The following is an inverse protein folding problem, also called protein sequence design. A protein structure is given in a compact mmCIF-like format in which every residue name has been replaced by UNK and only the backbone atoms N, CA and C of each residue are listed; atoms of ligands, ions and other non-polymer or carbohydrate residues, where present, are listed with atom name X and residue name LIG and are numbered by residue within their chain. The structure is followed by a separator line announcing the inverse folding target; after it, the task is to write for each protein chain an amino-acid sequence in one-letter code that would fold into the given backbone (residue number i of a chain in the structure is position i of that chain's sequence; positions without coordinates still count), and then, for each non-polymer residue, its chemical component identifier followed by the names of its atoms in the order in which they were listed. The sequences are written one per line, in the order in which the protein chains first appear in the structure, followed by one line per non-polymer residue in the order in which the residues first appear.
data_IF_181120492677
#
_entry.id   IF_181120492677
#
_cell.length_a   1.000
_cell.length_b   1.000
_cell.length_c   1.000
_cell.angle_alpha   90.00
_cell.angle_beta   90.00
_cell.angle_gamma   90.00
#
_symmetry.space_group_name_H-M   'P 1'
#
loop_
_entity.id
_entity.type
_entity.pdbx_description
1 polymer ?
#
# COMPACT_ATOMS: atom_id res chain seq x y z
N UNK A 1 18.29 3.51 -5.01
CA UNK A 1 18.20 3.48 -3.34
C UNK A 1 16.95 3.40 -2.86
N UNK A 2 16.57 2.86 -1.21
CA UNK A 2 15.77 2.82 -0.97
C UNK A 2 14.96 4.39 -0.35
N UNK A 3 14.08 4.60 -0.28
CA UNK A 3 13.62 6.04 0.60
C UNK A 3 14.13 5.69 2.54
N UNK A 4 14.11 4.73 2.89
CA UNK A 4 15.02 4.36 4.27
C UNK A 4 16.11 4.44 4.21
N UNK A 5 16.93 4.91 3.29
CA UNK A 5 18.54 5.66 3.03
C UNK A 5 18.40 7.07 3.10
N UNK A 6 17.46 7.73 2.44
CA UNK A 6 17.55 9.15 2.44
C UNK A 6 16.12 9.62 3.73
N UNK A 7 16.05 8.66 4.61
CA UNK A 7 14.64 9.84 5.46
C UNK A 7 14.83 10.46 6.35
N UNK A 8 16.69 10.48 6.64
CA UNK A 8 17.52 11.71 7.77
C UNK A 8 17.15 12.73 6.73
N UNK A 9 17.51 12.69 5.60
CA UNK A 9 17.53 14.15 4.69
C UNK A 9 16.22 14.59 4.39
N UNK A 10 15.04 13.64 3.91
CA UNK A 10 13.63 14.56 3.74
C UNK A 10 13.20 15.59 4.82
N UNK A 11 12.76 16.56 4.39
CA UNK A 11 12.03 17.99 5.32
C UNK A 11 11.33 17.15 6.43
N UNK A 12 11.15 17.81 7.39
CA UNK A 12 10.00 17.34 8.21
C UNK A 12 8.41 17.18 7.76
N UNK A 13 8.15 18.17 6.72
CA UNK A 13 6.58 18.23 6.37
C UNK A 13 6.70 17.20 5.19
N UNK A 14 7.52 16.23 4.62
CA UNK A 14 7.65 15.43 3.62
C UNK A 14 7.58 13.59 4.49
N UNK A 15 8.40 13.74 5.72
CA UNK A 15 8.51 12.62 6.78
C UNK A 15 6.73 12.66 7.32
N UNK A 16 6.47 13.78 7.88
CA UNK A 16 5.00 13.82 8.18
C UNK A 16 4.08 13.17 7.17
N UNK A 17 4.09 13.65 6.34
CA UNK A 17 3.02 12.91 5.32
C UNK A 17 3.43 11.74 4.96
N UNK A 18 4.58 11.39 5.32
CA UNK A 18 4.83 9.41 5.03
C UNK A 18 4.20 8.83 5.59
N UNK A 19 4.57 9.82 6.95
CA UNK A 19 3.88 9.04 8.26
C UNK A 19 2.35 9.11 8.86
N UNK A 20 1.40 9.91 7.65
CA UNK A 20 0.51 10.00 7.67
C UNK A 20 -0.27 8.89 6.56
N UNK A 21 0.54 8.21 5.81
CA UNK A 21 0.24 7.93 4.45
C UNK A 21 1.26 6.54 4.66
N UNK A 22 1.38 6.12 5.28
CA UNK A 22 2.38 4.59 5.24
C UNK A 22 2.22 3.48 4.29
N UNK A 23 0.66 3.57 3.66
CA UNK A 23 0.16 2.64 2.67
C UNK A 23 0.09 3.21 1.22
N UNK A 24 0.91 3.82 1.14
CA UNK A 24 1.07 4.62 -0.20
C UNK A 24 2.31 3.76 -1.35
N UNK A 25 1.62 3.36 -2.24
CA UNK A 25 2.61 2.62 -3.10
C UNK A 25 3.06 3.22 -3.72
N UNK A 26 2.53 4.63 -4.37
CA UNK A 26 3.14 5.69 -5.64
C UNK A 26 3.04 6.65 -4.87
N UNK A 27 4.07 7.73 -5.16
CA UNK A 27 3.98 9.12 -4.25
C UNK A 27 2.94 9.53 -5.26
N UNK A 28 2.19 11.10 -5.25
CA UNK A 28 1.75 11.62 -5.56
C UNK A 28 2.83 12.51 -6.02
N UNK A 29 2.96 13.63 -7.46
CA UNK A 29 3.82 13.99 -8.23
C UNK A 29 4.20 15.16 -7.44
N UNK A 30 3.47 16.19 -6.72
CA UNK A 30 4.18 16.88 -5.52
C UNK A 30 4.96 16.58 -4.35
N UNK A 31 4.78 15.12 -4.11
CA UNK A 31 6.05 14.52 -3.07
C UNK A 31 7.03 13.87 -3.70
N UNK A 32 6.96 12.97 -4.84
CA UNK A 32 7.94 12.84 -5.45
C UNK A 32 8.79 13.66 -6.30
N UNK A 33 8.39 14.98 -6.35
CA UNK A 33 9.05 16.51 -6.54
C UNK A 33 10.17 16.75 -5.41
N UNK A 34 9.43 16.70 -4.15
CA UNK A 34 9.71 17.37 -2.73
C UNK A 34 11.30 16.35 -2.16
N UNK A 35 10.78 14.98 -2.88
CA UNK A 35 11.76 13.91 -2.10
C UNK A 35 12.46 14.10 -3.05
N UNK A 36 12.80 14.03 -5.01
CA UNK A 36 13.68 14.29 -5.88
C UNK A 36 14.37 15.53 -5.37
N UNK A 37 14.09 16.49 -5.17
CA UNK A 37 15.04 17.38 -4.67
C UNK A 37 15.96 17.28 -3.23
N UNK A 38 15.34 16.68 -2.23
CA UNK A 38 16.17 16.20 -0.75
C UNK A 38 17.14 15.09 -0.87
N UNK A 39 16.44 14.26 -2.01
CA UNK A 39 17.57 13.16 -2.18
C UNK A 39 18.23 13.66 -2.87
N UNK A 40 19.57 12.88 -2.69
CA UNK A 40 20.85 12.93 -3.17
C UNK A 40 21.01 12.09 -4.58
N UNK A 41 19.98 10.87 -4.54
CA UNK A 41 20.64 9.67 -5.08
C UNK A 41 19.06 9.25 -5.95
N UNK A 42 19.34 8.96 -7.12
CA UNK A 42 18.09 8.63 -7.73
C UNK A 42 17.21 7.61 -7.17
N UNK A 43 16.14 7.86 -7.05
CA UNK A 43 14.92 7.22 -6.24
C UNK A 43 14.52 6.29 -7.28
N UNK A 44 13.91 5.03 -7.35
CA UNK A 44 12.95 4.64 -8.27
C UNK A 44 11.78 5.26 -8.33
N UNK A 45 11.58 5.46 -10.21
CA UNK A 45 10.51 6.50 -10.66
C UNK A 45 9.66 5.24 -11.47
N UNK A 46 8.42 5.45 -11.51
CA UNK A 46 7.67 4.88 -12.92
C UNK A 46 7.67 5.80 -13.84
N UNK A 47 7.08 5.30 -15.34
CA UNK A 47 7.24 5.94 -16.20
C UNK A 47 6.83 7.50 -16.41
N UNK A 48 5.97 7.77 -15.55
CA UNK A 48 5.42 8.94 -15.38
C UNK A 48 5.87 9.74 -14.46
N UNK A 49 7.41 8.91 -14.00
CA UNK A 49 8.15 10.13 -13.03
C UNK A 49 8.08 10.35 -11.51
N UNK A 50 7.17 9.47 -11.12
CA UNK A 50 6.16 9.18 -9.79
C UNK A 50 7.05 8.62 -9.05
N UNK A 51 8.06 8.57 -7.87
CA UNK A 51 8.25 7.43 -6.89
C UNK A 51 7.66 6.45 -6.37
N UNK A 52 8.20 5.40 -6.69
CA UNK A 52 7.74 4.22 -6.19
C UNK A 52 8.16 3.79 -5.36
N UNK A 53 7.72 2.97 -4.04
CA UNK A 53 7.78 2.83 -2.77
C UNK A 53 8.27 1.06 -3.08
N UNK A 54 9.62 0.72 -2.65
CA UNK A 54 9.49 -0.50 -2.46
C UNK A 54 8.92 -1.13 -1.62
N UNK A 55 8.69 -2.59 -1.90
CA UNK A 55 8.07 -2.96 -0.46
C UNK A 55 8.79 -3.16 0.85
N UNK A 56 10.28 -3.01 1.04
CA UNK A 56 11.15 -2.39 2.03
C UNK A 56 10.87 -1.38 2.79
N UNK A 57 10.82 0.10 1.66
CA UNK A 57 10.35 0.98 2.04
C UNK A 57 8.75 1.37 2.75
N UNK A 58 7.68 0.40 1.96
CA UNK A 58 6.61 0.17 2.99
C UNK A 58 6.57 -0.44 4.46
N UNK A 59 7.13 -1.42 4.41
CA UNK A 59 7.62 -2.03 6.08
C UNK A 59 8.44 -0.83 6.80
N UNK A 60 9.24 0.15 6.45
CA UNK A 60 9.84 0.95 7.66
C UNK A 60 9.27 2.09 7.71
N UNK A 61 8.21 2.04 6.80
CA UNK A 61 7.40 3.56 7.09
C UNK A 61 6.51 2.89 7.85
N UNK A 62 5.72 1.85 7.61
CA UNK A 62 4.58 1.19 8.72
C UNK A 62 5.46 1.37 10.11
N UNK A 63 6.63 0.68 10.05
CA UNK A 63 7.35 0.76 11.33
C UNK A 63 7.49 2.38 12.11
N UNK A 64 7.88 3.13 11.14
CA UNK A 64 7.96 4.77 11.62
C UNK A 64 6.67 5.27 12.18
N UNK A 65 5.72 4.70 11.35
CA UNK A 65 4.32 5.48 11.63
C UNK A 65 3.39 4.55 12.86
N UNK A 66 4.27 3.38 13.31
CA UNK A 66 3.56 2.54 14.09
C UNK A 66 4.43 3.54 15.96
N UNK A 67 5.46 3.65 15.59
CA UNK A 67 6.89 4.30 16.30
C UNK A 67 5.65 5.54 16.86
N UNK A 68 5.35 6.49 15.66
CA UNK A 68 5.22 8.00 15.92
C UNK A 68 3.06 7.86 16.17
N UNK A 69 2.78 6.77 16.18
CA UNK A 69 1.35 6.29 16.49
C UNK A 69 0.44 6.95 15.52
N UNK A 70 0.92 7.85 14.18
CA UNK A 70 -0.06 8.07 13.37
C UNK A 70 -0.90 6.89 13.04
N UNK A 71 -0.67 5.86 12.88
CA UNK A 71 -1.40 4.08 12.39
C UNK A 71 -1.40 3.46 14.05
N UNK A 72 -2.78 2.96 14.30
CA UNK A 72 -2.68 2.60 15.24
C UNK A 72 -3.54 1.56 14.29
N UNK A 73 -2.72 0.16 14.98
CA UNK A 73 -2.98 -1.35 14.83
C UNK A 73 -3.45 -1.50 16.22
N UNK A 74 -4.94 -1.46 15.79
CA UNK A 74 -5.45 -2.07 17.36
C UNK A 74 -5.21 -3.69 18.01
N UNK A 75 -4.51 -3.38 19.08
CA UNK A 75 -4.20 -4.42 19.69
C UNK A 75 -5.04 -5.54 19.78
N UNK A 76 -6.03 -5.82 19.05
CA UNK A 76 -6.87 -7.11 19.27
C UNK A 76 -7.56 -7.40 17.81
N UNK A 77 -8.05 -8.72 18.00
CA UNK A 77 -8.61 -9.25 16.68
C UNK A 77 -9.08 -8.61 16.03
N UNK A 78 -9.24 -7.53 15.42
CA UNK A 78 -10.45 -7.15 14.37
C UNK A 78 -10.19 -7.28 12.75
N UNK A 79 -10.39 -8.65 12.34
CA UNK A 79 -10.92 -9.23 10.94
C UNK A 79 -11.88 -8.26 10.71
N UNK A 80 -12.04 -7.27 10.28
CA UNK A 80 -13.08 -6.87 9.27
C UNK A 80 -14.08 -8.21 8.23
N UNK A 81 -13.03 -8.81 7.82
CA UNK A 81 -13.63 -9.96 6.93
C UNK A 81 -13.76 -10.89 7.11
N UNK A 82 -13.76 -11.33 8.67
CA UNK A 82 -14.46 -12.54 9.16
C UNK A 82 -15.56 -12.96 9.76
N UNK A 83 -15.87 -11.81 9.87
CA UNK A 83 -17.70 -11.68 10.10
C UNK A 83 -18.85 -11.84 9.15
N UNK A 84 -18.01 -12.01 7.85
CA UNK A 84 -18.74 -12.07 6.42
C UNK A 84 -18.73 -13.68 6.37
N UNK A 85 -20.32 -14.10 6.06
CA UNK A 85 -20.27 -15.26 5.40
C UNK A 85 -19.50 -15.54 3.90
N UNK A 86 -18.61 -16.24 3.54
CA UNK A 86 -18.56 -16.58 2.21
C UNK A 86 -20.00 -16.83 1.77
N UNK A 87 -20.27 -16.19 0.57
CA UNK A 87 -21.25 -16.68 0.33
C UNK A 87 -20.81 -18.33 -0.76
N UNK A 88 -21.61 -19.53 -0.39
CA UNK A 88 -21.28 -20.67 -0.56
C UNK A 88 -21.57 -20.83 -2.42
N UNK A 89 -20.45 -20.44 -3.29
CA UNK A 89 -20.84 -21.06 -4.89
C UNK A 89 -21.58 -21.85 -4.65
N UNK A 90 -22.56 -22.55 -4.82
CA UNK A 90 -23.32 -23.76 -4.75
C UNK A 90 -22.72 -24.19 -6.34
N UNK A 91 -22.47 -25.38 -6.59
CA UNK A 91 -21.87 -25.70 -8.28
C UNK A 91 -22.81 -25.72 -9.01
N UNK A 92 -23.55 -25.19 -9.72
CA UNK A 92 -24.79 -25.45 -10.49
C UNK A 92 -24.80 -27.17 -10.94
N UNK A 93 -26.32 -27.86 -10.48
CA UNK A 93 -26.00 -29.15 -10.95
C UNK A 93 -25.85 -29.46 -12.83
N UNK A 94 -25.00 -30.38 -12.99
CA UNK A 94 -25.04 -31.06 -13.62
C UNK A 94 -26.68 -31.49 -14.30
N UNK A 95 -27.10 -31.72 -15.18
CA UNK A 95 -28.34 -31.74 -16.21
C UNK A 95 -29.67 -31.07 -16.14
N UNK A 96 -29.55 -30.58 -16.97
CA UNK A 96 -31.21 -30.11 -17.75
C UNK A 96 -30.33 -30.07 -19.06
N UNK A 97 -29.52 -31.04 -20.04
CA UNK A 97 -29.83 -31.63 -21.33
C UNK A 97 -30.55 -32.81 -21.58
N UNK A 98 -31.36 -32.94 -21.62
CA UNK A 98 -32.60 -34.04 -22.17
C UNK A 98 -33.36 -32.99 -23.07
N UNK A 99 -33.20 -33.30 -24.44
CA UNK A 99 -34.15 -34.14 -25.25
C UNK A 99 -34.67 -32.57 -26.32
N UNK A 100 -34.30 -32.87 -27.30
CA UNK A 100 -35.58 -32.73 -28.38
C UNK A 100 -35.01 -33.22 -29.69
N UNK A 101 -36.10 -34.35 -29.49
CA UNK A 101 -36.36 -35.44 -30.99
C UNK A 101 -37.16 -34.17 -31.76
N UNK A 102 -36.53 -33.91 -32.81
CA UNK A 102 -37.68 -33.90 -34.30
C UNK A 102 -36.73 -33.67 -35.43
#
# INVERSE_FOLDING_TARGET
MSLKDEWDRLDSETRTWLLENPACLVLPPAMSAKISKDAQEDIACDPQGQVVLSREDHDFLREKAEAAGTIRVPAGEYRFFDTATLPVVGKAPPEARHNATG
#
